data_IF_983805523197
#
_entry.id   IF_983805523197
#
_cell.length_a   1.000
_cell.length_b   1.000
_cell.length_c   1.000
_cell.angle_alpha   90.00
_cell.angle_beta   90.00
_cell.angle_gamma   90.00
#
_symmetry.space_group_name_H-M   'P 1'
#
loop_
_entity.id
_entity.type
_entity.pdbx_description
1 polymer ?
#
# COMPACT_ATOMS: atom_id res chain seq x y z
N UNK A 1 18.32 -10.84 3.19
CA UNK A 1 18.12 -9.65 2.27
C UNK A 1 16.91 -9.01 2.33
N UNK A 2 16.57 -7.58 2.11
CA UNK A 2 15.71 -6.67 2.17
C UNK A 2 15.36 -6.06 0.53
N UNK A 3 14.50 -6.21 0.32
CA UNK A 3 13.73 -5.39 -1.07
C UNK A 3 12.89 -4.46 -0.30
N UNK A 4 12.33 -3.40 -1.21
CA UNK A 4 11.61 -2.43 -0.78
C UNK A 4 10.89 -1.97 -1.85
N UNK A 5 9.64 -1.44 -1.89
CA UNK A 5 9.26 -0.86 -2.82
C UNK A 5 8.27 -0.09 -2.48
N UNK A 6 7.70 1.55 -2.92
CA UNK A 6 7.13 2.93 -2.73
C UNK A 6 6.46 3.03 -3.62
N UNK A 7 5.40 3.37 -3.11
CA UNK A 7 4.24 3.87 -4.06
C UNK A 7 4.15 5.64 -3.59
N UNK A 8 4.26 6.39 -4.74
CA UNK A 8 4.43 7.66 -4.37
C UNK A 8 3.07 8.59 -4.58
N UNK A 9 2.47 9.80 -4.23
CA UNK A 9 1.35 10.13 -4.90
C UNK A 9 0.28 9.39 -4.78
N UNK A 10 -0.35 8.59 -4.10
CA UNK A 10 -1.45 7.72 -4.26
C UNK A 10 -2.63 8.51 -4.12
N UNK A 11 -3.58 8.35 -4.54
CA UNK A 11 -5.02 9.34 -4.59
C UNK A 11 -5.33 9.13 -3.25
N UNK A 12 -5.34 8.86 -2.72
CA UNK A 12 -6.03 7.63 -0.98
C UNK A 12 -5.11 8.41 0.16
N UNK A 13 -6.29 8.69 1.31
CA UNK A 13 -6.22 9.44 2.59
C UNK A 13 -5.21 8.41 3.38
N UNK A 14 -4.09 8.85 3.87
CA UNK A 14 -3.56 7.66 4.57
C UNK A 14 -3.93 6.90 5.74
N UNK A 15 -5.15 7.61 6.29
CA UNK A 15 -5.98 6.73 7.26
C UNK A 15 -6.90 5.72 6.69
N UNK A 16 -7.23 5.68 5.08
CA UNK A 16 -8.12 4.13 4.66
C UNK A 16 -7.11 3.51 4.20
N UNK A 17 -6.19 4.03 3.94
CA UNK A 17 -4.67 3.21 3.49
C UNK A 17 -4.47 2.14 4.61
N UNK A 18 -4.08 2.87 6.05
CA UNK A 18 -3.20 2.17 7.11
C UNK A 18 -4.18 1.20 7.68
N UNK A 19 -5.85 1.30 7.59
CA UNK A 19 -6.33 0.22 7.88
C UNK A 19 -6.24 -1.35 7.40
N UNK A 20 -5.58 -1.44 5.94
CA UNK A 20 -5.41 -1.68 5.45
C UNK A 20 -4.27 -2.81 5.41
N UNK A 21 -3.11 -1.67 5.64
CA UNK A 21 -1.91 -1.66 5.45
C UNK A 21 -1.61 -3.03 7.24
N UNK A 22 -2.33 -2.15 8.40
CA UNK A 22 -2.17 -3.07 9.77
C UNK A 22 -2.52 -4.73 9.18
N UNK A 23 -3.29 -5.37 8.48
CA UNK A 23 -3.62 -6.25 8.27
C UNK A 23 -2.56 -7.07 7.68
N UNK A 24 -1.65 -6.77 7.00
CA UNK A 24 -0.69 -7.57 5.96
C UNK A 24 0.72 -7.30 6.83
N UNK A 25 0.81 -6.50 7.84
CA UNK A 25 2.08 -6.49 8.54
C UNK A 25 2.28 -7.65 9.27
N UNK A 26 3.46 -7.61 9.31
CA UNK A 26 3.79 -9.63 9.66
C UNK A 26 3.57 -10.96 9.09
N UNK A 27 2.78 -10.35 8.13
CA UNK A 27 2.25 -11.80 7.60
C UNK A 27 3.24 -12.48 6.45
N UNK A 28 3.26 -13.21 5.81
CA UNK A 28 3.99 -14.31 5.42
C UNK A 28 3.32 -13.15 3.31
N UNK A 29 4.60 -13.06 2.38
CA UNK A 29 3.94 -12.82 1.40
C UNK A 29 2.63 -13.21 0.82
N UNK A 30 2.38 -14.78 0.61
CA UNK A 30 1.31 -15.42 -0.18
C UNK A 30 -0.21 -15.22 0.87
N UNK A 31 0.02 -15.30 2.14
CA UNK A 31 -1.16 -14.84 3.03
C UNK A 31 -1.13 -13.60 2.98
N UNK A 32 -0.45 -12.35 2.68
CA UNK A 32 -0.88 -11.32 2.45
C UNK A 32 -1.82 -10.90 1.32
N UNK A 33 -1.14 -11.40 0.17
CA UNK A 33 -1.39 -11.13 -1.15
C UNK A 33 -3.23 -11.77 -1.20
N UNK A 34 -3.03 -13.21 -0.40
CA UNK A 34 -4.65 -13.74 -0.51
C UNK A 34 -5.54 -12.21 0.49
N UNK A 35 -5.09 -12.61 1.04
CA UNK A 35 -5.88 -10.83 2.08
C UNK A 35 -6.32 -9.93 1.60
N UNK A 36 -5.05 -9.50 0.90
CA UNK A 36 -5.49 -8.22 -0.03
C UNK A 36 -6.40 -8.26 -1.54
N UNK A 37 -6.27 -9.78 -2.02
CA UNK A 37 -7.30 -9.95 -3.01
C UNK A 37 -9.09 -10.51 -2.31
N UNK A 38 -8.97 -10.15 -1.36
CA UNK A 38 -10.37 -10.58 -0.55
C UNK A 38 -10.78 -9.70 0.19
N UNK A 39 -9.66 -8.72 0.06
CA UNK A 39 -10.14 -7.02 0.94
C UNK A 39 -11.35 -6.34 -0.01
N UNK A 40 -12.67 -6.21 0.42
CA UNK A 40 -13.07 -5.42 -0.66
C UNK A 40 -13.10 -3.76 -0.21
N UNK A 41 -11.88 -3.10 -0.40
CA UNK A 41 -11.59 -1.97 0.38
C UNK A 41 -10.61 -1.89 -1.35
N UNK A 42 -10.28 0.01 -1.60
CA UNK A 42 -9.61 0.11 -3.25
C UNK A 42 -8.17 0.22 -2.65
N UNK A 43 -7.91 0.32 -0.93
CA UNK A 43 -6.63 0.71 -0.58
C UNK A 43 -5.79 -0.87 -1.13
N UNK A 44 -6.46 -2.18 -0.74
CA UNK A 44 -6.14 -3.20 -1.26
C UNK A 44 -5.35 -3.72 -2.31
N UNK A 45 -6.09 -2.75 -3.57
CA UNK A 45 -5.68 -3.33 -4.72
C UNK A 45 -4.73 -2.09 -5.58
N UNK A 46 -4.07 -1.20 -4.49
CA UNK A 46 -3.02 -0.22 -4.64
C UNK A 46 -1.91 -1.25 -3.94
N UNK A 47 -2.39 -1.76 -2.89
CA UNK A 47 -1.08 -2.27 -2.03
C UNK A 47 -0.50 -3.82 -2.42
N UNK A 48 -1.37 -4.48 -3.25
CA UNK A 48 -1.58 -5.65 -4.18
C UNK A 48 -0.11 -5.68 -5.09
N UNK A 49 -0.56 -4.51 -5.83
CA UNK A 49 0.47 -3.96 -6.92
C UNK A 49 1.62 -3.90 -6.18
N UNK A 50 2.13 -2.91 -5.52
CA UNK A 50 3.03 -2.58 -4.41
C UNK A 50 3.82 -4.00 -3.68
N UNK A 51 2.96 -4.93 -3.15
CA UNK A 51 3.72 -5.50 -2.54
C UNK A 51 4.27 -7.08 -3.70
N UNK A 52 3.17 -6.75 -4.78
CA UNK A 52 4.23 -7.74 -5.95
C UNK A 52 5.67 -6.95 -6.49
N UNK A 53 5.35 -5.86 -6.92
CA UNK A 53 6.40 -4.92 -7.17
C UNK A 53 7.86 -5.19 -6.18
N UNK A 54 7.64 -5.51 -4.93
CA UNK A 54 8.66 -5.62 -3.77
C UNK A 54 9.25 -6.91 -3.81
N UNK A 55 8.29 -8.38 -4.16
CA UNK A 55 8.71 -9.55 -4.66
C UNK A 55 9.46 -9.57 -6.02
N UNK A 56 9.09 -8.94 -7.08
CA UNK A 56 9.99 -8.80 -8.01
C UNK A 56 11.34 -7.79 -7.64
N UNK A 57 11.63 -7.27 -7.18
CA UNK A 57 12.43 -6.18 -6.30
C UNK A 57 13.56 -7.34 -5.96
N UNK A 58 12.63 -7.95 -5.00
CA UNK A 58 13.96 -8.69 -4.39
C UNK A 58 14.25 -9.88 -5.48
N UNK A 59 13.61 -10.81 -6.07
CA UNK A 59 13.91 -11.84 -7.32
C UNK A 59 15.19 -11.28 -7.80
N UNK A 60 15.01 -9.82 -8.67
CA UNK A 60 16.08 -9.19 -9.13
C UNK A 60 17.14 -9.07 -8.21
N UNK A 61 17.24 -8.92 -7.28
CA UNK A 61 18.61 -8.42 -6.21
C UNK A 61 19.21 -9.52 -6.14
N UNK A 62 18.67 -10.53 -6.12
CA UNK A 62 19.12 -12.05 -5.13
C UNK A 62 19.52 -12.93 -6.62
N UNK A 63 19.25 -12.79 -8.12
CA UNK A 63 19.77 -13.51 -9.22
C UNK A 63 19.32 -14.74 -8.74
N UNK A 64 18.17 -15.14 -8.13
CA UNK A 64 17.52 -16.48 -7.96
C UNK A 64 16.04 -16.65 -8.94
N UNK A 65 16.45 -17.60 -9.65
CA UNK A 65 15.33 -17.83 -10.84
C UNK A 65 14.38 -18.68 -10.03
N UNK A 66 13.98 -18.75 -8.81
CA UNK A 66 12.89 -19.96 -7.98
C UNK A 66 11.90 -18.60 -7.87
N UNK A 67 10.69 -19.70 -7.31
CA UNK A 67 9.65 -19.02 -7.17
C UNK A 67 9.55 -18.16 -5.35
N UNK A 68 8.91 -16.94 -5.77
CA UNK A 68 9.52 -16.43 -4.33
C UNK A 68 8.66 -17.51 -3.05
N UNK A 69 7.77 -18.17 -3.35
CA UNK A 69 7.00 -19.50 -2.47
C UNK A 69 8.16 -20.05 -1.67
N UNK A 70 9.30 -20.49 -2.26
CA UNK A 70 9.81 -21.46 -1.44
C UNK A 70 10.98 -20.61 -0.49
N UNK A 71 10.69 -19.59 -0.80
CA UNK A 71 11.71 -18.88 0.46
C UNK A 71 11.35 -18.52 1.90
N UNK A 72 10.35 -18.16 1.98
CA UNK A 72 9.56 -17.98 3.04
C UNK A 72 9.59 -16.46 3.53
N UNK A 73 9.35 -15.68 2.46
CA UNK A 73 9.24 -14.21 2.43
C UNK A 73 7.96 -13.84 3.13
N UNK A 74 8.23 -13.00 4.16
CA UNK A 74 7.46 -11.78 5.07
C UNK A 74 7.49 -10.56 5.04
N UNK A 75 6.46 -9.53 5.18
CA UNK A 75 6.33 -8.66 5.17
C UNK A 75 6.99 -7.92 6.41
N UNK A 76 8.25 -7.41 6.38
CA UNK A 76 9.17 -6.67 7.74
C UNK A 76 8.15 -5.84 8.15
N UNK A 77 8.09 -4.34 7.41
CA UNK A 77 7.52 -3.18 7.88
C UNK A 77 6.49 -2.85 7.05
N UNK A 78 5.49 -2.02 7.28
CA UNK A 78 4.48 -2.03 6.51
C UNK A 78 3.91 -0.44 6.85
N UNK A 79 3.99 0.53 6.03
CA UNK A 79 4.10 2.27 6.60
C UNK A 79 2.90 3.11 5.85
N UNK A 80 2.42 3.96 5.71
CA UNK A 80 2.10 4.46 5.25
C UNK A 80 1.85 6.53 5.56
N UNK A 81 2.55 6.99 5.13
CA UNK A 81 3.15 8.46 5.35
C UNK A 81 2.24 9.37 4.66
N UNK A 82 1.82 10.79 5.63
CA UNK A 82 1.30 11.88 4.49
C UNK A 82 1.93 12.20 3.58
N UNK A 83 0.90 12.26 2.12
CA UNK A 83 1.52 12.92 0.95
C UNK A 83 0.84 14.12 1.07
N UNK A 84 0.98 15.00 -0.13
CA UNK A 84 0.82 15.78 -0.76
C UNK A 84 -0.91 15.64 -0.76
N UNK A 85 -1.40 17.13 -0.49
CA UNK A 85 -2.75 17.61 -0.45
C UNK A 85 -3.07 18.26 -1.02
N UNK A 86 -4.40 18.35 -1.86
CA UNK A 86 -5.17 19.18 -2.96
C UNK A 86 -6.17 19.78 -2.43
N UNK A 87 -5.87 21.10 -1.75
CA UNK A 87 -6.68 21.88 -1.16
C UNK A 87 -7.84 22.69 -1.95
N UNK A 88 -8.89 22.23 -1.80
CA UNK A 88 -10.28 22.65 -2.68
C UNK A 88 -11.35 23.51 -1.73
N UNK A 89 -12.20 24.05 -2.49
CA UNK A 89 -13.29 25.09 -1.69
C UNK A 89 -14.48 24.48 -2.49
N UNK A 90 -15.62 24.34 -1.20
CA UNK A 90 -17.38 23.83 -1.33
C UNK A 90 -17.59 24.86 -0.78
N UNK A 91 -18.54 25.40 -2.26
CA UNK A 91 -19.91 26.83 -2.35
C UNK A 91 -20.61 25.66 -0.52
N UNK A 92 -20.58 27.24 0.02
CA UNK A 92 -21.25 27.41 2.02
C UNK A 92 -22.20 28.30 1.74
N UNK A 93 -23.61 27.94 2.58
CA UNK A 93 -24.48 29.02 2.86
C UNK A 93 -24.44 30.54 3.08
N UNK A 94 -25.05 31.32 2.81
CA UNK A 94 -24.48 32.93 3.26
C UNK A 94 -23.26 33.30 2.53
N UNK A 95 -22.71 33.24 1.23
CA UNK A 95 -21.44 33.61 0.90
C UNK A 95 -20.20 32.79 1.48
N UNK A 96 -20.53 31.82 2.34
CA UNK A 96 -19.40 31.44 2.77
C UNK A 96 -18.63 29.98 1.80
N UNK A 97 -17.38 30.03 2.20
CA UNK A 97 -16.63 28.56 1.50
C UNK A 97 -16.16 27.39 2.81
N UNK A 98 -16.52 26.28 2.68
CA UNK A 98 -15.66 25.26 3.33
C UNK A 98 -14.18 24.81 2.53
N UNK A 99 -13.22 24.42 3.42
CA UNK A 99 -12.19 24.00 2.84
C UNK A 99 -12.51 22.52 2.84
N UNK A 100 -12.06 21.98 1.96
CA UNK A 100 -12.02 20.69 1.57
C UNK A 100 -10.33 19.87 1.21
N UNK A 101 -10.17 19.05 2.48
CA UNK A 101 -8.79 18.73 1.86
C UNK A 101 -9.28 17.34 1.66
#
# INVERSE_FOLDING_TARGET
>A
MEAVAKLRNCPMSPRKMRLVVDNIRGRKVVDALSILKYTNKEAAMWLEKLVLSAVNNWEQKSDQVGAADDYGLYIKTAFVDPGSIIYRFLPAPQGRAYRVR
#
